data_IF_670229345719
#
_entry.id   IF_670229345719
#
_cell.length_a   1.000
_cell.length_b   1.000
_cell.length_c   1.000
_cell.angle_alpha   90.00
_cell.angle_beta   90.00
_cell.angle_gamma   90.00
#
_symmetry.space_group_name_H-M   'P 1'
#
loop_
_entity.id
_entity.type
_entity.pdbx_description
1 polymer ?
2 non-polymer ?
3 non-polymer ?
4 water ?
#
# COMPACT_ATOMS: atom_id res chain seq x y z
N UNK A 8 8.24 -13.07 18.57
CA UNK A 8 7.86 -12.61 17.21
C UNK A 8 7.00 -11.37 17.38
N UNK A 9 6.99 -10.48 16.37
CA UNK A 9 6.13 -9.31 16.41
C UNK A 9 5.74 -8.92 14.98
N UNK A 10 4.58 -8.24 14.87
CA UNK A 10 4.03 -7.83 13.59
C UNK A 10 3.59 -6.37 13.55
N UNK A 11 3.85 -5.61 14.62
CA UNK A 11 3.48 -4.21 14.63
C UNK A 11 4.61 -3.39 15.27
N UNK A 12 4.74 -2.11 14.86
CA UNK A 12 5.67 -1.16 15.45
C UNK A 12 4.97 0.18 15.50
N UNK A 13 5.36 1.02 16.45
CA UNK A 13 4.87 2.38 16.56
C UNK A 13 6.07 3.33 16.48
N UNK A 14 5.95 4.35 15.62
CA UNK A 14 6.99 5.34 15.47
C UNK A 14 6.33 6.71 15.38
N UNK A 15 6.69 7.61 16.31
CA UNK A 15 6.08 8.94 16.40
C UNK A 15 4.55 8.79 16.45
N UNK A 16 3.84 9.33 15.46
CA UNK A 16 2.37 9.21 15.37
C UNK A 16 1.89 8.19 14.36
N UNK A 17 2.73 7.25 14.01
CA UNK A 17 2.41 6.25 13.01
C UNK A 17 2.52 4.85 13.59
N UNK A 18 1.46 4.06 13.30
CA UNK A 18 1.42 2.64 13.63
C UNK A 18 1.55 1.85 12.33
N UNK A 19 2.50 0.92 12.31
CA UNK A 19 2.67 0.06 11.15
C UNK A 19 2.46 -1.40 11.57
N UNK A 20 1.58 -2.13 10.83
CA UNK A 20 1.35 -3.52 11.13
C UNK A 20 1.46 -4.34 9.84
N UNK A 21 2.10 -5.51 9.95
CA UNK A 21 2.09 -6.49 8.89
C UNK A 21 1.00 -7.53 9.19
N UNK A 22 0.15 -7.71 8.21
CA UNK A 22 -1.01 -8.57 8.30
C UNK A 22 -0.90 -9.67 7.23
N UNK A 23 -1.28 -10.89 7.60
CA UNK A 23 -1.47 -11.96 6.64
C UNK A 23 -2.96 -12.04 6.33
N UNK A 24 -3.31 -11.70 5.10
CA UNK A 24 -4.72 -11.69 4.71
C UNK A 24 -4.94 -11.19 3.29
N UNK A 25 -6.20 -10.84 3.03
CA UNK A 25 -6.68 -10.41 1.74
C UNK A 25 -6.87 -8.91 1.75
N UNK A 26 -6.25 -8.22 0.79
CA UNK A 26 -6.36 -6.76 0.72
C UNK A 26 -7.82 -6.33 0.60
N UNK A 27 -8.62 -7.12 -0.16
CA UNK A 27 -9.97 -6.70 -0.44
C UNK A 27 -10.93 -6.85 0.74
N UNK A 28 -10.47 -7.50 1.82
CA UNK A 28 -11.28 -7.71 3.01
C UNK A 28 -10.87 -6.80 4.17
N UNK A 29 -9.94 -5.87 3.91
CA UNK A 29 -9.53 -4.89 4.91
C UNK A 29 -10.67 -3.94 5.25
N UNK A 30 -10.54 -3.37 6.46
CA UNK A 30 -11.28 -2.20 6.90
C UNK A 30 -10.24 -1.11 7.17
N UNK A 31 -10.33 -0.03 6.38
CA UNK A 31 -9.41 1.09 6.55
C UNK A 31 -10.02 2.27 5.81
N UNK A 32 -9.55 3.49 6.06
CA UNK A 32 -10.04 4.60 5.28
C UNK A 32 -9.73 4.45 3.80
N UNK A 33 -8.49 4.01 3.52
CA UNK A 33 -8.00 3.80 2.15
C UNK A 33 -7.45 2.38 1.99
N UNK A 34 -7.80 1.76 0.87
CA UNK A 34 -7.22 0.48 0.45
C UNK A 34 -6.55 0.78 -0.88
N UNK A 35 -5.34 0.25 -1.03
CA UNK A 35 -4.54 0.46 -2.23
C UNK A 35 -4.63 -0.72 -3.21
N UNK A 36 -4.87 -0.35 -4.47
CA UNK A 36 -4.94 -1.31 -5.58
C UNK A 36 -3.66 -1.20 -6.43
N UNK A 37 -3.47 -2.16 -7.34
CA UNK A 37 -2.31 -2.21 -8.19
C UNK A 37 -2.74 -2.65 -9.58
N UNK A 38 -2.73 -1.74 -10.55
CA UNK A 38 -3.36 -1.98 -11.83
C UNK A 38 -2.53 -1.50 -13.01
N UNK A 39 -2.89 -2.04 -14.17
CA UNK A 39 -2.64 -1.46 -15.47
C UNK A 39 -3.79 -0.51 -15.74
N UNK A 40 -3.56 0.83 -15.84
CA UNK A 40 -4.65 1.77 -16.03
C UNK A 40 -5.48 1.53 -17.27
N UNK A 41 -4.93 0.80 -18.25
CA UNK A 41 -5.64 0.49 -19.48
C UNK A 41 -6.52 -0.76 -19.35
N UNK A 42 -6.40 -1.52 -18.25
CA UNK A 42 -7.26 -2.68 -18.01
C UNK A 42 -7.13 -3.10 -16.56
N UNK A 43 -8.04 -2.60 -15.71
CA UNK A 43 -8.00 -2.84 -14.28
C UNK A 43 -8.55 -4.22 -13.91
N UNK A 44 -8.80 -5.10 -14.90
CA UNK A 44 -9.28 -6.44 -14.63
C UNK A 44 -8.17 -7.50 -14.63
N UNK A 45 -6.93 -7.11 -14.92
CA UNK A 45 -5.77 -7.97 -15.01
C UNK A 45 -4.96 -7.91 -13.72
N UNK A 46 -4.59 -9.06 -13.17
CA UNK A 46 -3.76 -9.18 -11.99
C UNK A 46 -4.56 -9.63 -10.78
N UNK A 47 -3.96 -10.36 -9.82
CA UNK A 47 -4.75 -10.91 -8.72
C UNK A 47 -5.19 -9.84 -7.72
N UNK A 48 -4.36 -8.83 -7.41
CA UNK A 48 -4.82 -7.75 -6.51
C UNK A 48 -5.96 -7.03 -7.21
N UNK A 49 -5.78 -6.68 -8.49
CA UNK A 49 -6.78 -5.96 -9.26
C UNK A 49 -8.11 -6.71 -9.29
N UNK A 50 -8.06 -8.02 -9.64
CA UNK A 50 -9.30 -8.78 -9.69
C UNK A 50 -9.93 -8.89 -8.31
N UNK A 51 -9.12 -9.04 -7.26
CA UNK A 51 -9.64 -9.17 -5.90
C UNK A 51 -10.42 -7.92 -5.51
N UNK A 52 -9.79 -6.77 -5.70
CA UNK A 52 -10.38 -5.50 -5.30
C UNK A 52 -11.64 -5.21 -6.16
N UNK A 53 -11.57 -5.46 -7.47
CA UNK A 53 -12.69 -5.16 -8.35
C UNK A 53 -13.91 -6.00 -7.99
N UNK A 54 -13.74 -7.32 -7.81
CA UNK A 54 -14.86 -8.17 -7.49
C UNK A 54 -15.51 -7.78 -6.17
N UNK A 55 -14.71 -7.43 -5.15
CA UNK A 55 -15.27 -7.05 -3.86
C UNK A 55 -15.90 -5.66 -3.90
N UNK A 56 -15.30 -4.69 -4.62
CA UNK A 56 -15.83 -3.32 -4.66
C UNK A 56 -17.11 -3.32 -5.48
N UNK A 57 -17.13 -4.13 -6.55
CA UNK A 57 -18.26 -4.14 -7.44
C UNK A 57 -18.03 -3.38 -8.74
N UNK A 58 -18.90 -3.68 -9.72
CA UNK A 58 -18.70 -3.17 -11.06
C UNK A 58 -18.82 -1.65 -11.11
N UNK A 59 -19.55 -1.06 -10.15
CA UNK A 59 -19.69 0.40 -10.11
C UNK A 59 -18.34 1.12 -9.90
N UNK A 60 -17.43 0.46 -9.19
CA UNK A 60 -16.11 1.00 -9.01
C UNK A 60 -15.39 1.06 -10.35
N UNK A 61 -15.51 0.02 -11.17
CA UNK A 61 -14.88 0.08 -12.50
C UNK A 61 -15.40 1.24 -13.33
N UNK A 62 -16.71 1.49 -13.30
CA UNK A 62 -17.29 2.61 -14.04
C UNK A 62 -16.62 3.92 -13.61
N UNK A 63 -16.51 4.10 -12.29
CA UNK A 63 -15.93 5.31 -11.75
C UNK A 63 -14.45 5.43 -12.11
N UNK A 64 -13.72 4.31 -12.06
CA UNK A 64 -12.33 4.29 -12.48
C UNK A 64 -12.21 4.85 -13.91
N UNK A 65 -12.97 4.23 -14.80
CA UNK A 65 -12.90 4.61 -16.20
C UNK A 65 -13.21 6.08 -16.45
N UNK A 66 -14.29 6.56 -15.80
CA UNK A 66 -14.67 7.95 -15.96
C UNK A 66 -13.62 8.91 -15.37
N UNK A 67 -13.03 8.55 -14.25
CA UNK A 67 -12.01 9.39 -13.64
C UNK A 67 -10.76 9.35 -14.51
N UNK A 68 -10.44 8.17 -15.08
CA UNK A 68 -9.28 8.04 -15.95
C UNK A 68 -9.45 8.97 -17.15
N UNK A 69 -10.65 8.97 -17.75
CA UNK A 69 -10.87 9.82 -18.90
C UNK A 69 -10.62 11.30 -18.55
N UNK A 70 -10.93 11.72 -17.33
CA UNK A 70 -10.74 13.12 -16.94
C UNK A 70 -9.29 13.45 -16.58
N UNK A 71 -8.61 12.52 -15.89
CA UNK A 71 -7.37 12.82 -15.19
C UNK A 71 -6.12 12.22 -15.83
N UNK A 72 -6.26 11.09 -16.53
CA UNK A 72 -5.12 10.23 -16.83
C UNK A 72 -4.16 10.90 -17.81
N UNK A 73 -2.87 10.76 -17.51
CA UNK A 73 -1.76 11.27 -18.31
C UNK A 73 -0.54 10.46 -17.89
N UNK A 74 0.56 10.61 -18.63
CA UNK A 74 1.74 9.81 -18.32
C UNK A 74 2.25 9.98 -16.89
N UNK A 75 2.13 11.20 -16.36
CA UNK A 75 2.67 11.48 -15.04
C UNK A 75 1.83 10.89 -13.90
N UNK A 76 0.59 10.45 -14.18
CA UNK A 76 -0.27 9.97 -13.11
C UNK A 76 0.14 8.60 -12.60
N UNK A 77 0.46 8.50 -11.32
CA UNK A 77 0.83 7.23 -10.69
C UNK A 77 -0.24 6.70 -9.76
N UNK A 78 -1.11 7.58 -9.26
CA UNK A 78 -2.17 7.16 -8.35
C UNK A 78 -3.46 7.84 -8.81
N UNK A 79 -4.52 7.03 -8.95
CA UNK A 79 -5.87 7.48 -9.28
C UNK A 79 -6.80 7.07 -8.13
N UNK A 80 -7.59 8.04 -7.64
CA UNK A 80 -8.46 7.83 -6.49
C UNK A 80 -9.90 7.62 -6.94
N UNK A 81 -10.53 6.58 -6.41
CA UNK A 81 -11.96 6.40 -6.50
C UNK A 81 -12.52 6.19 -5.11
N UNK A 82 -13.87 6.22 -5.04
CA UNK A 82 -14.53 5.78 -3.83
C UNK A 82 -14.34 4.27 -3.66
N UNK A 83 -14.68 3.74 -2.48
CA UNK A 83 -14.52 2.36 -2.12
C UNK A 83 -15.67 1.44 -2.52
N UNK A 84 -16.85 2.00 -2.78
CA UNK A 84 -18.03 1.21 -3.11
C UNK A 84 -18.24 0.11 -2.08
N UNK A 85 -18.30 -1.17 -2.46
CA UNK A 85 -18.67 -2.22 -1.51
C UNK A 85 -17.50 -2.67 -0.63
N UNK A 86 -16.31 -2.12 -0.86
CA UNK A 86 -15.21 -2.32 0.09
C UNK A 86 -15.51 -1.60 1.40
N UNK A 87 -14.87 -2.06 2.48
CA UNK A 87 -15.00 -1.40 3.79
C UNK A 87 -13.95 -0.28 3.90
N UNK A 88 -14.01 0.67 2.96
CA UNK A 88 -13.12 1.81 2.94
C UNK A 88 -13.83 3.00 2.31
N UNK A 89 -13.26 4.19 2.51
CA UNK A 89 -13.73 5.43 1.91
C UNK A 89 -13.26 5.55 0.46
N UNK A 90 -11.95 5.36 0.26
CA UNK A 90 -11.34 5.55 -1.05
C UNK A 90 -10.45 4.34 -1.39
N UNK A 91 -10.28 4.13 -2.69
CA UNK A 91 -9.28 3.23 -3.22
C UNK A 91 -8.25 4.11 -3.92
N UNK A 92 -6.98 3.90 -3.56
CA UNK A 92 -5.87 4.50 -4.30
C UNK A 92 -5.32 3.44 -5.25
N UNK A 93 -5.55 3.69 -6.54
CA UNK A 93 -5.14 2.75 -7.57
C UNK A 93 -3.75 3.16 -8.06
N UNK A 94 -2.74 2.34 -7.73
CA UNK A 94 -1.39 2.60 -8.20
C UNK A 94 -1.33 2.14 -9.65
N UNK A 95 -0.86 3.02 -10.56
CA UNK A 95 -0.94 2.77 -11.99
C UNK A 95 0.44 2.45 -12.55
N UNK A 96 0.58 1.26 -13.15
CA UNK A 96 1.82 0.82 -13.80
C UNK A 96 1.66 0.99 -15.31
N UNK A 97 2.38 1.94 -15.88
CA UNK A 97 2.24 2.26 -17.29
C UNK A 97 3.48 2.99 -17.83
N UNK A 98 4.65 2.51 -17.52
CA UNK A 98 5.82 3.04 -18.18
C UNK A 98 6.87 1.98 -18.33
N UNK A 99 7.94 2.33 -19.01
CA UNK A 99 9.08 1.42 -19.17
C UNK A 99 10.19 1.72 -18.16
N UNK A 100 10.00 2.62 -17.22
CA UNK A 100 11.02 2.97 -16.25
C UNK A 100 11.19 1.84 -15.22
N UNK A 101 12.34 1.80 -14.53
CA UNK A 101 12.62 0.73 -13.56
C UNK A 101 11.56 0.63 -12.46
N UNK A 102 11.08 -0.58 -12.24
CA UNK A 102 9.90 -0.76 -11.41
C UNK A 102 10.14 -0.37 -9.98
N UNK A 103 11.32 -0.60 -9.37
CA UNK A 103 11.53 -0.09 -8.00
C UNK A 103 11.44 1.44 -7.91
N UNK A 104 11.82 2.15 -8.98
CA UNK A 104 11.76 3.61 -8.99
C UNK A 104 10.31 4.06 -9.00
N UNK A 105 9.52 3.42 -9.86
CA UNK A 105 8.08 3.71 -9.92
C UNK A 105 7.46 3.44 -8.56
N UNK A 106 7.76 2.31 -7.94
CA UNK A 106 7.24 1.94 -6.66
C UNK A 106 7.49 3.03 -5.61
N UNK A 107 8.72 3.49 -5.52
CA UNK A 107 9.07 4.50 -4.54
C UNK A 107 8.22 5.77 -4.73
N UNK A 108 8.08 6.25 -5.97
CA UNK A 108 7.28 7.41 -6.24
C UNK A 108 5.80 7.17 -5.88
N UNK A 109 5.28 6.01 -6.24
CA UNK A 109 3.86 5.71 -6.00
C UNK A 109 3.59 5.60 -4.50
N UNK A 110 4.52 5.01 -3.75
CA UNK A 110 4.35 4.90 -2.30
C UNK A 110 4.29 6.27 -1.66
N UNK A 111 5.24 7.12 -2.03
CA UNK A 111 5.28 8.48 -1.43
C UNK A 111 3.96 9.16 -1.78
N UNK A 112 3.51 9.04 -3.00
CA UNK A 112 2.29 9.77 -3.43
C UNK A 112 1.07 9.28 -2.64
N UNK A 113 0.95 7.98 -2.43
CA UNK A 113 -0.17 7.45 -1.62
C UNK A 113 -0.14 8.08 -0.22
N UNK A 114 1.03 8.12 0.41
CA UNK A 114 1.16 8.68 1.76
C UNK A 114 0.91 10.18 1.77
N UNK A 115 1.42 10.93 0.78
CA UNK A 115 1.12 12.35 0.70
C UNK A 115 -0.39 12.60 0.53
N UNK A 116 -1.06 11.74 -0.21
CA UNK A 116 -2.50 11.90 -0.41
C UNK A 116 -3.28 11.72 0.90
N UNK A 117 -2.66 11.02 1.87
CA UNK A 117 -3.25 10.87 3.17
C UNK A 117 -3.38 12.20 3.89
N UNK A 118 -2.46 13.14 3.62
CA UNK A 118 -2.58 14.49 4.14
C UNK A 118 -3.72 15.22 3.41
N UNK A 119 -3.69 15.21 2.07
CA UNK A 119 -4.66 15.94 1.28
C UNK A 119 -6.10 15.53 1.65
N UNK A 120 -6.33 14.23 1.84
CA UNK A 120 -7.68 13.73 2.08
C UNK A 120 -7.96 13.38 3.54
N UNK A 121 -7.05 13.78 4.43
CA UNK A 121 -7.21 13.63 5.86
C UNK A 121 -7.55 12.23 6.28
N UNK A 122 -6.68 11.31 5.89
CA UNK A 122 -6.85 9.89 6.05
C UNK A 122 -6.22 9.42 7.37
N UNK A 123 -6.88 8.54 8.11
CA UNK A 123 -6.38 8.05 9.38
C UNK A 123 -5.84 6.62 9.29
N UNK A 124 -6.20 5.87 8.23
CA UNK A 124 -5.73 4.51 8.08
C UNK A 124 -5.65 4.16 6.60
N UNK A 125 -4.59 3.40 6.24
CA UNK A 125 -4.36 3.00 4.86
C UNK A 125 -3.75 1.62 4.85
N UNK A 126 -4.27 0.76 3.95
CA UNK A 126 -3.80 -0.61 3.85
C UNK A 126 -3.27 -0.87 2.43
N UNK A 127 -2.01 -1.32 2.36
CA UNK A 127 -1.32 -1.63 1.11
C UNK A 127 -1.17 -3.14 0.97
N UNK A 128 -1.27 -3.69 -0.26
CA UNK A 128 -0.73 -5.00 -0.56
C UNK A 128 0.77 -4.81 -0.81
N UNK A 129 1.48 -5.92 -1.09
CA UNK A 129 2.89 -5.91 -1.37
C UNK A 129 3.08 -5.49 -2.82
N UNK A 130 2.89 -4.20 -3.05
CA UNK A 130 2.90 -3.63 -4.39
C UNK A 130 4.16 -4.04 -5.11
N UNK A 131 4.00 -4.50 -6.38
CA UNK A 131 5.13 -4.72 -7.26
C UNK A 131 5.74 -6.12 -7.18
N UNK A 132 5.38 -6.90 -6.16
CA UNK A 132 6.04 -8.17 -5.88
C UNK A 132 5.48 -9.34 -6.70
N UNK A 133 4.36 -9.13 -7.42
CA UNK A 133 3.75 -10.18 -8.22
C UNK A 133 4.16 -10.03 -9.68
N UNK A 134 3.24 -9.58 -10.51
CA UNK A 134 3.50 -9.37 -11.91
C UNK A 134 4.67 -8.43 -12.22
N UNK A 135 4.95 -7.45 -11.34
CA UNK A 135 6.04 -6.51 -11.63
C UNK A 135 7.40 -7.09 -11.24
N UNK A 136 7.42 -8.23 -10.54
CA UNK A 136 8.64 -8.98 -10.26
C UNK A 136 9.70 -8.21 -9.46
N UNK A 137 9.28 -7.25 -8.59
CA UNK A 137 10.23 -6.58 -7.71
C UNK A 137 10.63 -7.57 -6.61
N UNK A 138 11.94 -7.71 -6.37
CA UNK A 138 12.48 -8.56 -5.34
C UNK A 138 11.82 -8.21 -4.00
N UNK A 139 11.51 -9.21 -3.20
CA UNK A 139 10.79 -9.01 -1.94
C UNK A 139 11.52 -8.07 -0.97
N UNK A 140 12.85 -8.21 -0.90
CA UNK A 140 13.62 -7.36 -0.01
C UNK A 140 13.67 -5.92 -0.49
N UNK A 141 13.74 -5.70 -1.81
CA UNK A 141 13.69 -4.36 -2.37
C UNK A 141 12.34 -3.72 -2.07
N UNK A 142 11.23 -4.42 -2.32
CA UNK A 142 9.92 -3.89 -2.04
C UNK A 142 9.78 -3.52 -0.56
N UNK A 143 10.19 -4.42 0.34
CA UNK A 143 10.16 -4.16 1.76
C UNK A 143 10.97 -2.92 2.12
N UNK A 144 12.21 -2.79 1.59
CA UNK A 144 13.01 -1.62 1.96
C UNK A 144 12.36 -0.33 1.48
N UNK A 145 11.75 -0.33 0.28
CA UNK A 145 11.12 0.88 -0.22
C UNK A 145 9.87 1.24 0.59
N UNK A 146 9.03 0.26 0.90
CA UNK A 146 7.80 0.53 1.61
C UNK A 146 8.11 1.05 3.01
N UNK A 147 9.07 0.42 3.69
CA UNK A 147 9.47 0.87 5.02
C UNK A 147 10.10 2.26 4.96
N UNK A 148 10.92 2.51 3.95
CA UNK A 148 11.58 3.79 3.82
C UNK A 148 10.53 4.89 3.70
N UNK A 149 9.47 4.68 2.90
CA UNK A 149 8.55 5.77 2.65
C UNK A 149 7.61 5.97 3.85
N UNK A 150 7.28 4.91 4.55
CA UNK A 150 6.46 5.02 5.75
C UNK A 150 7.25 5.79 6.83
N UNK A 151 8.53 5.49 6.97
CA UNK A 151 9.33 6.15 7.99
C UNK A 151 9.57 7.62 7.65
N UNK A 152 9.76 7.95 6.37
CA UNK A 152 9.83 9.33 5.91
C UNK A 152 8.57 10.09 6.29
N UNK A 153 7.40 9.49 6.05
CA UNK A 153 6.13 10.07 6.40
C UNK A 153 6.07 10.34 7.89
N UNK A 154 6.45 9.37 8.70
CA UNK A 154 6.36 9.48 10.15
C UNK A 154 7.20 10.63 10.68
N UNK A 155 8.30 10.94 9.98
CA UNK A 155 9.19 12.03 10.41
C UNK A 155 8.74 13.38 9.85
N UNK A 156 8.35 13.40 8.57
CA UNK A 156 8.07 14.65 7.88
C UNK A 156 6.64 15.16 8.13
N UNK A 157 5.72 14.26 8.51
CA UNK A 157 4.34 14.55 8.82
C UNK A 157 4.03 14.08 10.23
N UNK A 158 4.78 14.60 11.20
CA UNK A 158 4.79 14.06 12.54
C UNK A 158 3.45 14.30 13.27
N UNK A 159 2.64 15.32 12.92
CA UNK A 159 1.38 15.56 13.60
C UNK A 159 0.23 14.77 12.99
N UNK A 160 0.47 14.01 11.90
CA UNK A 160 -0.62 13.33 11.22
C UNK A 160 -0.66 11.88 11.65
N UNK A 161 -1.59 11.54 12.54
CA UNK A 161 -1.74 10.17 12.99
C UNK A 161 -2.12 9.28 11.81
N UNK A 162 -1.49 8.10 11.71
CA UNK A 162 -1.82 7.20 10.61
C UNK A 162 -1.52 5.76 11.06
N UNK A 163 -2.49 4.88 10.75
CA UNK A 163 -2.31 3.46 10.88
C UNK A 163 -2.15 2.84 9.49
N UNK A 164 -0.95 2.33 9.27
CA UNK A 164 -0.59 1.73 7.99
C UNK A 164 -0.50 0.23 8.18
N UNK A 165 -1.16 -0.51 7.27
CA UNK A 165 -1.03 -1.95 7.22
C UNK A 165 -0.42 -2.38 5.89
N UNK A 166 0.54 -3.31 6.01
CA UNK A 166 1.06 -4.06 4.88
C UNK A 166 0.48 -5.45 4.88
N UNK A 167 -0.40 -5.68 3.90
CA UNK A 167 -1.21 -6.88 3.85
C UNK A 167 -0.56 -7.86 2.88
N UNK A 168 -0.07 -8.98 3.43
CA UNK A 168 0.66 -10.01 2.72
C UNK A 168 -0.30 -11.18 2.51
N UNK A 169 -0.42 -11.66 1.27
CA UNK A 169 -1.33 -12.74 0.96
C UNK A 169 -0.93 -13.95 1.80
N UNK A 170 -1.90 -14.72 2.38
CA UNK A 170 -1.54 -15.75 3.34
C UNK A 170 -0.49 -16.74 2.86
N UNK A 171 -0.53 -17.09 1.58
CA UNK A 171 0.41 -18.07 1.06
C UNK A 171 1.73 -17.48 0.58
N UNK A 172 1.88 -16.15 0.64
CA UNK A 172 3.13 -15.50 0.26
C UNK A 172 4.06 -15.41 1.46
N UNK A 173 4.44 -16.54 1.99
CA UNK A 173 5.19 -16.60 3.23
C UNK A 173 6.58 -15.99 3.08
N UNK A 174 7.26 -16.20 1.95
CA UNK A 174 8.58 -15.58 1.77
C UNK A 174 8.50 -14.07 1.81
N UNK A 175 7.46 -13.49 1.18
CA UNK A 175 7.26 -12.05 1.27
C UNK A 175 7.04 -11.65 2.71
N UNK A 176 6.12 -12.36 3.41
CA UNK A 176 5.89 -12.06 4.83
C UNK A 176 7.19 -12.03 5.62
N UNK A 177 8.04 -13.03 5.41
CA UNK A 177 9.30 -13.07 6.14
C UNK A 177 10.24 -11.91 5.83
N UNK A 178 10.29 -11.51 4.55
CA UNK A 178 11.07 -10.35 4.17
C UNK A 178 10.55 -9.08 4.85
N UNK A 179 9.22 -8.86 4.88
CA UNK A 179 8.64 -7.68 5.52
C UNK A 179 8.90 -7.75 7.02
N UNK A 180 8.76 -8.92 7.66
CA UNK A 180 8.94 -9.05 9.10
C UNK A 180 10.41 -8.82 9.48
N UNK A 181 11.33 -9.27 8.62
CA UNK A 181 12.74 -9.00 8.83
C UNK A 181 13.04 -7.52 8.75
N UNK A 182 12.44 -6.83 7.77
CA UNK A 182 12.62 -5.39 7.67
C UNK A 182 12.08 -4.67 8.90
N UNK A 183 10.90 -5.04 9.35
CA UNK A 183 10.35 -4.43 10.54
C UNK A 183 11.28 -4.59 11.73
N UNK A 184 11.87 -5.77 11.90
CA UNK A 184 12.78 -6.07 12.99
C UNK A 184 14.02 -5.18 12.91
N UNK A 185 14.55 -5.01 11.68
CA UNK A 185 15.75 -4.19 11.48
C UNK A 185 15.45 -2.73 11.85
N UNK A 186 14.34 -2.20 11.32
CA UNK A 186 14.03 -0.80 11.58
C UNK A 186 13.70 -0.55 13.05
N UNK A 187 12.99 -1.51 13.68
CA UNK A 187 12.55 -1.40 15.07
C UNK A 187 13.74 -1.41 16.02
N UNK A 188 14.73 -2.27 15.74
CA UNK A 188 15.89 -2.32 16.61
C UNK A 188 16.67 -1.01 16.47
N UNK A 189 16.88 -0.57 15.23
CA UNK A 189 17.71 0.61 15.00
C UNK A 189 17.07 1.82 15.68
N UNK A 190 15.76 1.97 15.55
CA UNK A 190 15.08 3.17 16.06
C UNK A 190 14.49 2.98 17.45
N UNK A 191 14.81 1.87 18.11
CA UNK A 191 14.36 1.58 19.45
C UNK A 191 12.84 1.68 19.53
N UNK A 192 12.13 1.11 18.57
CA UNK A 192 10.68 1.17 18.53
C UNK A 192 10.10 0.06 19.39
N UNK A 193 8.95 0.36 19.97
CA UNK A 193 8.15 -0.64 20.67
C UNK A 193 7.32 -1.44 19.67
N UNK A 194 7.39 -2.75 19.84
CA UNK A 194 6.78 -3.73 18.96
C UNK A 194 5.66 -4.44 19.70
N UNK A 195 4.70 -4.93 18.91
CA UNK A 195 3.58 -5.68 19.42
C UNK A 195 3.35 -6.91 18.55
N UNK A 196 2.67 -7.90 19.15
CA UNK A 196 2.28 -9.14 18.52
C UNK A 196 0.77 -9.22 18.61
N UNK A 197 0.10 -9.06 17.46
CA UNK A 197 -1.36 -9.09 17.37
C UNK A 197 -1.82 -10.20 16.43
#
# INVERSE_FOLDING_TARGET
GAMATTPSFNAMVVNNLTLQIVQGHIEWQTADVIVNSVNPHDITVGPVAKSILQQAGVEMKSEFLATKAKQFQRSQLVLVTKGFNLFCKYIYHVLWHSEFPKPQILKHAMKECLEKCIEQNITSISFPALGTGNMEIKKETAAEILFDEVLTFAKDHVKHQLTVKFVIFPTDLEIYKAFSSEMAKRSKMLSLNNYSV
#
